data_IF_907116436490
#
_entry.id   IF_907116436490
#
_cell.length_a   1.000
_cell.length_b   1.000
_cell.length_c   1.000
_cell.angle_alpha   90.00
_cell.angle_beta   90.00
_cell.angle_gamma   90.00
#
_symmetry.space_group_name_H-M   'P 1'
#
loop_
_entity.id
_entity.type
_entity.pdbx_description
1 polymer ?
#
# COMPACT_ATOMS: atom_id res chain seq x y z
N UNK A 1 -4.01 -18.67 -12.17
CA UNK A 1 -3.41 -19.70 -10.91
C UNK A 1 -2.20 -18.93 -10.91
N UNK A 2 -1.15 -18.07 -11.28
CA UNK A 2 -0.26 -16.90 -11.29
C UNK A 2 -0.06 -16.15 -10.57
N UNK A 3 -1.31 -15.58 -10.85
CA UNK A 3 -1.91 -13.98 -10.14
C UNK A 3 -1.83 -14.24 -8.85
N UNK A 4 -2.38 -15.58 -7.64
CA UNK A 4 -2.57 -15.59 -6.35
C UNK A 4 -1.45 -15.68 -5.95
N UNK A 5 0.00 -16.56 -6.42
CA UNK A 5 0.98 -16.83 -5.43
C UNK A 5 1.98 -15.50 -5.73
N UNK A 6 1.69 -14.60 -6.59
CA UNK A 6 2.23 -13.61 -6.78
C UNK A 6 0.92 -12.09 -5.81
N UNK A 7 0.01 -12.21 -5.65
CA UNK A 7 -0.72 -11.92 -4.61
C UNK A 7 -0.54 -12.41 -3.05
N UNK A 8 0.09 -13.79 -3.25
CA UNK A 8 0.33 -14.01 -1.64
C UNK A 8 1.77 -13.71 -1.68
N UNK A 9 2.64 -13.58 -2.36
CA UNK A 9 3.93 -13.15 -1.95
C UNK A 9 4.00 -11.34 -1.71
N UNK A 10 2.86 -10.73 -2.42
CA UNK A 10 2.65 -9.36 -2.30
C UNK A 10 2.29 -9.40 -0.70
N UNK A 11 1.04 -10.07 -0.33
CA UNK A 11 0.53 -10.20 0.91
C UNK A 11 1.79 -10.25 2.13
N UNK A 12 2.78 -11.03 1.98
CA UNK A 12 3.56 -11.36 2.46
C UNK A 12 4.94 -10.41 2.96
N UNK A 13 5.19 -9.65 1.04
CA UNK A 13 5.82 -8.49 1.24
C UNK A 13 5.10 -6.98 2.28
N UNK A 14 3.96 -7.01 1.93
CA UNK A 14 3.04 -6.55 2.63
C UNK A 14 3.27 -6.55 4.16
N UNK A 15 2.78 -7.55 4.68
CA UNK A 15 2.80 -8.07 6.36
C UNK A 15 4.20 -7.95 7.07
N UNK A 16 5.51 -8.10 5.95
CA UNK A 16 6.57 -7.44 6.52
C UNK A 16 7.18 -6.34 6.66
N UNK A 17 6.64 -5.36 5.59
CA UNK A 17 6.66 -4.14 5.18
C UNK A 17 5.91 -3.36 7.03
N UNK A 18 4.59 -3.51 6.81
CA UNK A 18 4.06 -3.56 8.19
C UNK A 18 4.28 -3.88 9.17
N UNK A 19 5.28 -4.71 9.82
CA UNK A 19 5.88 -4.69 10.75
C UNK A 19 7.30 -4.14 10.91
N UNK A 20 7.96 -3.98 9.91
CA UNK A 20 9.59 -3.46 10.37
C UNK A 20 8.66 -2.12 10.14
N UNK A 21 7.37 -1.24 9.63
CA UNK A 21 7.69 0.41 9.72
C UNK A 21 7.21 0.47 11.63
N UNK A 22 6.21 -0.51 12.03
CA UNK A 22 5.85 -0.53 13.41
C UNK A 22 7.59 -0.72 14.42
N UNK A 23 8.31 -1.74 14.19
CA UNK A 23 9.54 -1.39 14.98
C UNK A 23 10.12 -0.77 14.41
N UNK A 24 10.61 0.42 13.37
CA UNK A 24 11.13 1.78 13.22
C UNK A 24 10.49 2.61 14.17
N UNK A 25 8.88 2.21 14.03
CA UNK A 25 8.62 3.47 14.51
C UNK A 25 9.09 4.26 16.11
N UNK A 26 8.99 2.78 16.95
CA UNK A 26 9.54 2.78 18.17
C UNK A 26 10.96 3.77 18.34
N UNK A 27 11.77 3.84 17.21
CA UNK A 27 12.98 4.06 16.81
C UNK A 27 13.60 5.23 16.36
N UNK A 28 12.76 5.13 15.84
CA UNK A 28 13.04 6.85 14.02
C UNK A 28 11.30 7.32 14.61
N UNK A 29 11.89 8.76 14.01
CA UNK A 29 11.06 9.54 14.18
C UNK A 29 10.18 9.16 12.49
N UNK A 30 9.06 9.39 12.51
CA UNK A 30 7.66 9.40 11.54
C UNK A 30 8.57 9.75 9.83
N UNK A 31 8.52 10.94 10.15
CA UNK A 31 9.71 11.21 9.26
C UNK A 31 10.79 10.75 8.48
N UNK A 32 11.54 10.44 9.81
CA UNK A 32 12.69 10.38 9.18
C UNK A 32 12.60 8.40 8.61
N UNK A 33 11.88 7.61 9.17
CA UNK A 33 11.59 6.28 8.56
C UNK A 33 11.05 6.46 7.39
N UNK A 34 9.69 7.08 6.99
CA UNK A 34 9.07 7.32 5.72
C UNK A 34 10.08 7.82 4.80
N UNK A 35 11.24 8.81 5.06
CA UNK A 35 12.24 9.19 3.95
C UNK A 35 13.13 7.68 3.59
N UNK A 36 13.69 6.99 4.58
CA UNK A 36 14.82 6.14 4.41
C UNK A 36 13.80 4.49 3.37
N UNK A 37 12.42 4.48 4.06
CA UNK A 37 11.87 3.61 3.25
C UNK A 37 11.65 4.49 1.36
N UNK A 38 11.33 5.44 1.30
CA UNK A 38 11.24 6.24 -0.28
C UNK A 38 12.49 5.84 -0.95
N UNK A 39 13.89 5.75 0.17
CA UNK A 39 15.35 5.98 -0.68
C UNK A 39 15.40 4.26 -1.13
N UNK A 40 14.87 3.53 0.04
CA UNK A 40 15.19 1.96 -0.72
C UNK A 40 14.24 1.54 -1.61
N UNK A 41 13.19 1.93 -1.85
CA UNK A 41 12.27 1.97 -2.70
C UNK A 41 12.58 2.60 -4.03
N UNK A 42 12.96 3.34 -4.18
CA UNK A 42 13.48 4.36 -5.21
C UNK A 42 14.85 3.36 -5.45
N UNK A 43 15.72 2.96 -5.04
CA UNK A 43 16.75 2.39 -5.36
C UNK A 43 16.27 1.04 -6.16
N UNK A 44 15.15 0.58 -5.35
CA UNK A 44 14.88 -0.89 -6.22
C UNK A 44 14.47 -0.80 -7.53
N UNK A 45 13.10 0.48 -7.08
CA UNK A 45 12.74 0.88 -8.71
C UNK A 45 13.37 1.19 -9.47
N UNK A 46 14.66 1.83 -9.38
CA UNK A 46 15.70 2.22 -10.13
C UNK A 46 16.66 1.53 -10.88
N UNK A 47 17.21 -0.12 -10.05
CA UNK A 47 18.29 -1.11 -10.49
C UNK A 47 16.91 -2.32 -11.52
N UNK A 48 15.38 -2.07 -11.01
CA UNK A 48 14.36 -2.63 -11.93
C UNK A 48 14.60 -2.22 -13.42
N UNK A 49 14.14 -0.16 -13.50
CA UNK A 49 14.53 -0.09 -14.25
C UNK A 49 15.52 0.35 -15.32
N UNK A 50 16.52 -0.21 -14.70
CA UNK A 50 18.04 -0.43 -14.85
C UNK A 50 18.31 -1.42 -15.90
N UNK A 51 17.48 -2.66 -15.36
CA UNK A 51 17.74 -4.10 -15.97
C UNK A 51 16.19 -4.19 -17.05
N UNK A 52 15.34 -3.07 -17.05
CA UNK A 52 14.74 -3.36 -18.24
C UNK A 52 15.03 -2.82 -19.46
N UNK A 53 15.73 -1.39 -19.68
CA UNK A 53 16.74 -0.98 -20.03
C UNK A 53 17.92 -1.66 -20.83
N UNK A 54 18.29 -2.67 -19.80
CA UNK A 54 19.59 -3.29 -20.41
C UNK A 54 19.04 -4.38 -20.64
N UNK A 55 17.71 -4.91 -21.02
CA UNK A 55 16.98 -5.88 -21.93
C UNK A 55 16.51 -5.47 -22.85
N UNK A 56 16.57 -4.24 -23.19
CA UNK A 56 16.24 -3.57 -24.85
C UNK A 56 14.21 -2.88 -24.84
N UNK A 57 13.90 -3.45 -23.35
CA UNK A 57 12.24 -3.32 -23.18
C UNK A 57 12.26 -2.34 -24.29
N UNK A 58 11.07 -1.51 -24.65
CA UNK A 58 10.40 -0.36 -25.65
C UNK A 58 9.95 0.46 -23.86
N UNK A 59 10.40 1.58 -23.29
CA UNK A 59 9.55 1.53 -21.98
C UNK A 59 9.04 3.25 -22.96
N UNK A 60 8.02 2.73 -23.46
CA UNK A 60 6.83 4.37 -23.94
C UNK A 60 6.36 4.64 -22.76
N UNK A 61 7.37 6.11 -22.44
CA UNK A 61 6.65 7.35 -21.56
C UNK A 61 5.53 8.18 -22.28
N UNK A 62 4.75 7.98 -21.55
CA UNK A 62 3.50 8.63 -21.91
C UNK A 62 3.76 10.09 -20.81
N UNK A 63 3.48 10.83 -21.05
CA UNK A 63 3.29 12.19 -20.78
C UNK A 63 2.18 12.30 -19.53
N UNK A 64 1.30 11.25 -19.55
CA UNK A 64 -0.46 11.60 -18.65
C UNK A 64 0.04 10.19 -17.73
N UNK A 65 1.10 9.44 -18.03
CA UNK A 65 1.61 8.25 -17.39
C UNK A 65 2.35 8.98 -16.15
N UNK A 66 3.04 9.53 -16.78
CA UNK A 66 4.38 10.27 -15.47
C UNK A 66 3.61 11.15 -14.58
N UNK A 67 2.95 12.27 -15.15
CA UNK A 67 1.59 12.59 -14.34
C UNK A 67 0.96 12.01 -12.83
N UNK A 68 0.07 11.03 -14.02
CA UNK A 68 -0.64 10.22 -12.52
C UNK A 68 0.45 9.06 -11.83
N UNK A 69 1.91 8.35 -12.25
CA UNK A 69 2.89 8.40 -11.40
C UNK A 69 3.30 8.89 -9.93
N UNK A 70 3.58 10.40 -10.63
CA UNK A 70 4.00 12.15 -9.67
C UNK A 70 2.65 11.95 -8.78
N UNK A 71 1.63 12.06 -8.84
CA UNK A 71 0.45 11.89 -8.18
C UNK A 71 0.43 10.90 -7.41
N UNK A 72 0.58 9.51 -7.78
CA UNK A 72 0.68 7.97 -6.86
C UNK A 72 1.11 8.78 -5.97
N UNK A 73 2.89 8.65 -6.43
CA UNK A 73 4.12 8.95 -5.42
C UNK A 73 3.58 10.02 -4.38
N UNK A 74 3.20 10.69 -4.71
CA UNK A 74 2.66 11.79 -3.93
C UNK A 74 1.64 11.47 -2.81
N UNK A 75 0.89 10.66 -3.02
CA UNK A 75 -0.08 10.16 -2.09
C UNK A 75 0.48 8.59 -1.69
N UNK A 76 1.49 8.08 -1.63
CA UNK A 76 2.11 6.76 -1.42
C UNK A 76 3.25 7.88 0.11
N UNK A 77 3.54 8.94 -0.65
CA UNK A 77 4.52 9.57 0.43
C UNK A 77 4.06 10.10 1.32
N UNK A 78 2.59 10.55 1.75
CA UNK A 78 1.81 10.85 2.59
C UNK A 78 1.33 9.91 3.29
N UNK A 79 0.80 8.84 2.70
CA UNK A 79 0.51 7.78 3.19
C UNK A 79 1.33 7.01 4.25
N UNK A 80 2.66 7.25 3.98
CA UNK A 80 3.83 6.00 4.28
C UNK A 80 4.30 7.26 5.58
N UNK A 81 3.95 8.72 5.81
CA UNK A 81 4.05 9.48 6.84
C UNK A 81 3.12 9.23 7.89
N UNK A 82 1.30 9.12 7.38
CA UNK A 82 0.44 9.05 8.16
C UNK A 82 0.92 7.74 8.65
N UNK A 83 0.79 6.65 8.58
CA UNK A 83 0.91 5.03 8.58
C UNK A 83 1.85 5.38 10.21
N UNK A 84 3.23 5.89 9.23
CA UNK A 84 4.53 6.08 10.86
C UNK A 84 3.87 7.02 12.08
N UNK A 85 3.01 7.74 11.62
CA UNK A 85 2.63 8.79 12.75
C UNK A 85 1.28 8.18 14.00
N UNK A 86 0.79 7.82 12.75
CA UNK A 86 -0.13 6.32 13.33
C UNK A 86 0.13 5.22 14.38
N UNK A 87 1.67 4.56 13.94
CA UNK A 87 2.48 3.66 14.87
C UNK A 87 3.23 4.44 15.98
N UNK A 88 3.57 5.49 15.75
CA UNK A 88 4.40 6.64 16.62
C UNK A 88 3.98 6.95 17.45
N UNK A 89 2.19 7.06 17.44
CA UNK A 89 1.22 7.17 18.83
C UNK A 89 0.86 5.73 19.62
N UNK A 90 1.58 5.01 19.41
CA UNK A 90 2.14 3.80 20.18
C UNK A 90 0.61 2.66 19.55
N UNK A 91 -0.58 3.20 18.72
CA UNK A 91 -1.38 2.04 18.06
C UNK A 91 -0.55 0.55 17.89
N UNK A 92 -1.23 -0.22 18.36
CA UNK A 92 -0.55 -1.74 18.44
C UNK A 92 -0.97 -1.89 16.62
N UNK A 93 0.23 -2.34 15.58
CA UNK A 93 0.00 -2.73 14.71
C UNK A 93 -1.19 -3.97 14.42
N UNK A 94 -1.71 -4.63 15.30
CA UNK A 94 -2.94 -5.38 15.26
C UNK A 94 -4.48 -5.04 14.75
N UNK A 95 -4.69 -3.62 14.91
CA UNK A 95 -5.37 -2.60 14.52
C UNK A 95 -5.02 -1.54 13.92
N UNK A 96 -3.94 -0.70 13.95
CA UNK A 96 -3.25 -0.07 13.13
C UNK A 96 -3.22 -0.81 11.92
N UNK A 97 -2.78 -1.71 11.44
CA UNK A 97 -2.31 -2.08 10.23
C UNK A 97 -3.63 -2.69 9.62
N UNK A 98 -4.82 -3.05 9.86
CA UNK A 98 -6.10 -3.84 9.38
C UNK A 98 -6.53 -2.50 9.04
N UNK A 99 -6.62 -0.98 9.76
CA UNK A 99 -7.30 0.17 9.67
C UNK A 99 -7.09 0.89 8.36
N UNK A 100 -5.83 0.98 8.31
CA UNK A 100 -5.00 1.63 7.31
C UNK A 100 -5.50 1.00 6.09
N UNK A 101 -4.85 -0.54 6.01
CA UNK A 101 -4.87 -1.77 4.54
C UNK A 101 -6.21 -1.69 4.61
N UNK A 102 -6.96 -2.16 5.75
CA UNK A 102 -8.96 -2.36 5.10
C UNK A 102 -9.26 -1.09 4.54
N UNK A 103 -9.50 0.28 5.34
CA UNK A 103 -9.82 1.65 4.71
C UNK A 103 -9.61 1.97 3.66
N UNK A 104 -7.95 1.96 2.89
CA UNK A 104 -7.51 1.72 1.71
C UNK A 104 -8.22 0.84 0.71
N UNK A 105 -8.38 0.23 1.13
CA UNK A 105 -8.93 -1.26 0.33
C UNK A 105 -10.52 -0.80 0.22
N UNK A 106 -11.08 -0.05 1.11
CA UNK A 106 -12.44 0.16 0.90
C UNK A 106 -12.56 1.31 -0.04
N UNK A 107 -11.50 2.34 0.56
CA UNK A 107 -11.80 3.80 -0.41
C UNK A 107 -11.43 3.59 -2.21
N UNK A 108 -10.64 2.97 -2.05
CA UNK A 108 -9.97 2.29 -3.86
C UNK A 108 -11.15 1.19 -4.20
N UNK A 109 -12.10 0.82 -3.50
CA UNK A 109 -13.15 -0.02 -4.47
C UNK A 109 -14.08 0.90 -4.72
N UNK A 110 -14.60 1.36 -3.64
CA UNK A 110 -15.80 2.95 -4.25
C UNK A 110 -14.71 3.73 -5.67
N UNK A 111 -13.75 4.22 -5.42
CA UNK A 111 -12.54 5.03 -6.06
C UNK A 111 -12.82 4.47 -7.75
N UNK A 112 -12.85 2.58 -7.63
CA UNK A 112 -12.69 1.66 -8.29
C UNK A 112 -14.24 1.90 -9.54
N UNK A 113 -15.04 1.95 -8.28
CA UNK A 113 -16.49 1.75 -9.03
C UNK A 113 -17.02 3.08 -9.00
N UNK A 114 -16.78 4.33 -8.88
CA UNK A 114 -16.89 5.76 -9.16
C UNK A 114 -16.10 6.23 -10.28
N UNK A 115 -15.09 5.90 -10.29
CA UNK A 115 -13.93 6.41 -11.28
C UNK A 115 -14.25 5.66 -12.25
N UNK A 116 -13.44 4.85 -12.25
CA UNK A 116 -13.33 3.54 -13.16
C UNK A 116 -14.95 3.05 -13.70
N UNK A 117 -15.62 3.16 -12.92
CA UNK A 117 -17.05 2.64 -13.68
C UNK A 117 -17.27 1.13 -13.47
N UNK A 118 -16.40 0.36 -12.63
CA UNK A 118 -16.09 -1.11 -12.31
C UNK A 118 -17.39 -1.53 -12.05
N UNK A 119 -17.98 -2.53 -12.76
CA UNK A 119 -19.08 -3.46 -12.26
C UNK A 119 -18.53 -4.34 -10.71
N UNK A 120 -18.71 -3.94 -9.95
CA UNK A 120 -18.68 -4.91 -8.55
C UNK A 120 -19.54 -6.28 -8.72
N UNK A 121 -18.96 -7.29 -9.01
CA UNK A 121 -20.03 -8.28 -8.85
C UNK A 121 -20.43 -8.90 -7.24
N UNK A 122 -22.07 -8.85 -7.15
CA UNK A 122 -22.09 -9.52 -6.27
C UNK A 122 -21.66 -9.85 -4.64
N UNK A 123 -20.49 -11.18 -5.24
CA UNK A 123 -19.20 -11.32 -4.45
C UNK A 123 -18.45 -10.76 -3.63
N UNK A 124 -18.10 -9.85 -4.95
CA UNK A 124 -17.13 -8.87 -4.38
C UNK A 124 -17.09 -8.05 -3.84
N UNK A 125 -18.82 -7.61 -3.39
CA UNK A 125 -19.16 -6.70 -2.43
C UNK A 125 -19.26 -7.44 -1.17
N UNK A 126 -19.77 -8.37 -0.99
CA UNK A 126 -19.57 -9.27 -0.38
C UNK A 126 -18.59 -9.75 0.90
N UNK A 127 -17.72 -9.77 -0.50
CA UNK A 127 -15.94 -10.24 0.38
C UNK A 127 -15.66 -8.86 1.10
N UNK A 128 -15.66 -7.63 0.38
CA UNK A 128 -15.34 -6.73 1.04
C UNK A 128 -16.01 -5.92 1.96
N UNK A 129 -17.16 -5.93 2.13
CA UNK A 129 -18.34 -5.95 3.77
C UNK A 129 -17.36 -6.81 5.09
N UNK A 130 -17.15 -8.50 4.05
CA UNK A 130 -16.77 -9.06 5.43
C UNK A 130 -15.06 -8.69 5.61
N UNK A 131 -14.63 -7.94 4.50
CA UNK A 131 -12.95 -7.76 5.21
C UNK A 131 -13.31 -6.38 5.88
N UNK A 132 -14.02 -5.36 5.91
CA UNK A 132 -14.71 -4.07 6.69
C UNK A 132 -14.91 -4.65 7.71
N UNK A 133 -16.46 -5.43 8.00
CA UNK A 133 -16.59 -6.21 9.39
C UNK A 133 -15.42 -7.35 10.03
N UNK A 134 -14.74 -7.63 9.63
CA UNK A 134 -13.48 -8.10 10.05
C UNK A 134 -12.49 -7.22 10.71
N UNK A 135 -12.43 -6.18 10.30
CA UNK A 135 -11.19 -4.74 10.34
C UNK A 135 -11.78 -4.55 11.63
N UNK A 136 -13.48 -4.02 11.38
CA UNK A 136 -14.51 -3.44 12.73
C UNK A 136 -14.02 -4.48 13.53
N UNK A 137 -14.20 -5.39 13.61
CA UNK A 137 -14.22 -6.34 15.00
C UNK A 137 -12.74 -6.07 15.54
N UNK A 138 -11.92 -6.61 14.89
CA UNK A 138 -10.23 -6.53 15.42
C UNK A 138 -10.41 -5.33 15.90
N UNK A 139 -10.91 -3.88 15.50
CA UNK A 139 -10.69 -2.46 15.96
C UNK A 139 -11.09 -2.25 17.38
N UNK A 140 -12.48 -2.97 17.47
CA UNK A 140 -13.02 -3.19 18.44
C UNK A 140 -12.71 -4.17 19.83
N UNK A 141 -11.69 -5.08 19.79
CA UNK A 141 -11.42 -5.62 19.97
C UNK A 141 -10.23 -5.57 21.21
N UNK A 142 -10.55 -3.79 21.59
CA UNK A 142 -9.51 -3.10 22.80
C UNK A 142 -10.53 -2.44 23.63
#
# INVERSE_FOLDING_TARGET
MPWLVLALLTALALASYNFFIKLAADHLPAAVGAVVLQLVAAALGAAWLLRLKLQGQPLPVTSKGLWLAALAGLSVGLGEILTFVVFSRGVPSSVGTPVIVGGSVLLTAVLGLVVLREALTLPQALGLLLIVGGIALLARGH
#
